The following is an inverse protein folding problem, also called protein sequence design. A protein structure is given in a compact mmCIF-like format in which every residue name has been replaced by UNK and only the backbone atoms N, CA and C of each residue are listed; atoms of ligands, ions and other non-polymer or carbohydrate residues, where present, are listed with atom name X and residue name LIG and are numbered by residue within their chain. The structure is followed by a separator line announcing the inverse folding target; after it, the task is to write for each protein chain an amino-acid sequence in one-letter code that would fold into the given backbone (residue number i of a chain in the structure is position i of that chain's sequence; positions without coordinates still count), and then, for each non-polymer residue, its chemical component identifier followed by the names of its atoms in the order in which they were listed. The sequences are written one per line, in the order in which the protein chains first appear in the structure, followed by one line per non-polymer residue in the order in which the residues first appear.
data_IF_547858711255
#
_entry.id   IF_547858711255
#
_cell.length_a   1.000
_cell.length_b   1.000
_cell.length_c   1.000
_cell.angle_alpha   90.00
_cell.angle_beta   90.00
_cell.angle_gamma   90.00
#
_symmetry.space_group_name_H-M   'P 1'
#
loop_
_entity.id
_entity.type
_entity.pdbx_description
1 polymer ?
#
# COMPACT_ATOMS: atom_id res chain seq x y z
N UNK A 1 -30.99 -15.72 4.72
CA UNK A 1 -29.94 -16.01 4.30
C UNK A 1 -29.87 -14.07 3.50
N UNK A 2 -29.84 -13.14 4.02
CA UNK A 2 -29.55 -11.66 3.67
C UNK A 2 -28.40 -11.09 3.45
N UNK A 3 -27.98 -11.10 2.27
CA UNK A 3 -27.03 -10.76 1.19
C UNK A 3 -26.82 -9.10 2.08
N UNK A 4 -25.50 -8.94 2.66
CA UNK A 4 -24.85 -8.08 3.35
C UNK A 4 -24.28 -7.27 2.38
N UNK A 5 -25.13 -6.32 1.66
CA UNK A 5 -24.17 -5.16 0.84
C UNK A 5 -22.84 -5.11 1.20
N UNK A 6 -21.90 -5.01 1.18
CA UNK A 6 -20.58 -4.70 1.50
C UNK A 6 -20.57 -3.14 0.22
N UNK A 7 -21.04 -2.09 0.69
CA UNK A 7 -20.28 -0.78 0.48
C UNK A 7 -18.94 -0.19 0.65
N UNK A 8 -18.24 -0.65 0.23
CA UNK A 8 -16.86 -0.70 0.25
C UNK A 8 -16.40 1.14 0.51
N UNK A 9 -15.70 1.71 1.64
CA UNK A 9 -14.82 2.86 2.06
C UNK A 9 -14.65 3.78 0.50
N UNK A 10 -16.03 3.89 -0.25
CA UNK A 10 -15.89 4.34 -1.74
C UNK A 10 -16.02 6.19 -1.28
N UNK A 11 -16.36 6.20 0.09
CA UNK A 11 -16.58 7.96 0.11
C UNK A 11 -15.38 9.04 0.37
N UNK A 12 -14.51 8.48 0.93
CA UNK A 12 -12.95 9.07 1.40
C UNK A 12 -11.98 9.29 0.38
N UNK A 13 -12.56 8.42 -1.34
CA UNK A 13 -11.40 8.33 -2.29
C UNK A 13 -11.74 10.09 -3.11
N UNK A 14 -10.85 11.34 -2.42
CA UNK A 14 -10.65 12.97 -3.00
C UNK A 14 -10.35 12.56 -4.40
N UNK A 15 -11.42 13.31 -5.62
CA UNK A 15 -10.55 13.80 -6.58
C UNK A 15 -8.97 14.53 -6.98
N UNK A 16 -8.68 14.85 -5.95
CA UNK A 16 -7.16 15.11 -5.96
C UNK A 16 -6.17 14.15 -6.07
N UNK A 17 -6.37 12.73 -6.39
CA UNK A 17 -5.88 11.80 -6.98
C UNK A 17 -5.42 11.64 -8.47
N UNK A 18 -6.83 12.47 -8.83
CA UNK A 18 -6.86 12.23 -10.72
C UNK A 18 -5.73 13.08 -11.57
N UNK A 19 -4.85 14.12 -10.83
CA UNK A 19 -3.73 14.90 -11.32
C UNK A 19 -1.98 14.65 -10.78
N UNK A 20 -2.74 13.44 -9.87
CA UNK A 20 -0.79 13.53 -9.57
C UNK A 20 -0.14 12.08 -10.26
N UNK A 21 -1.13 11.53 -11.13
CA UNK A 21 -0.31 10.28 -11.85
C UNK A 21 0.47 10.99 -13.16
N UNK A 22 -0.22 12.10 -13.74
CA UNK A 22 1.26 12.90 -14.38
C UNK A 22 2.35 13.22 -14.32
N UNK A 23 2.55 13.64 -13.12
CA UNK A 23 3.64 14.20 -12.06
C UNK A 23 4.69 13.18 -12.56
N UNK A 24 4.59 12.02 -12.47
CA UNK A 24 5.79 10.66 -12.29
C UNK A 24 6.56 10.54 -13.46
N UNK A 25 6.16 10.99 -15.17
CA UNK A 25 6.92 10.38 -15.79
C UNK A 25 7.81 11.85 -16.45
N UNK A 26 7.85 12.49 -15.72
CA UNK A 26 9.26 13.75 -16.44
C UNK A 26 10.46 13.98 -15.19
N UNK A 27 10.97 12.91 -15.55
CA UNK A 27 12.40 12.93 -14.54
C UNK A 27 13.37 11.93 -15.53
N UNK A 28 13.43 12.67 -16.86
CA UNK A 28 14.50 12.12 -17.25
C UNK A 28 14.59 13.25 -18.71
N UNK A 29 15.35 14.28 -18.17
CA UNK A 29 16.68 15.25 -19.23
C UNK A 29 16.93 16.22 -18.52
N UNK A 30 18.06 16.11 -18.09
CA UNK A 30 19.18 17.32 -17.42
C UNK A 30 20.38 17.24 -17.85
N UNK A 31 20.73 18.07 -18.90
CA UNK A 31 21.88 17.93 -19.18
C UNK A 31 22.96 18.67 -18.20
N UNK A 32 24.13 18.54 -17.63
CA UNK A 32 24.79 19.43 -16.56
C UNK A 32 26.39 19.01 -17.42
N UNK A 33 26.94 20.14 -18.13
CA UNK A 33 28.14 20.11 -18.73
C UNK A 33 28.71 20.94 -17.40
N UNK A 34 29.92 19.88 -17.43
CA UNK A 34 31.28 20.65 -16.23
C UNK A 34 32.03 19.97 -16.85
N UNK A 35 33.26 20.84 -17.71
CA UNK A 35 34.95 20.94 -18.25
C UNK A 35 35.37 20.16 -18.07
N UNK A 36 36.03 19.14 -18.95
CA UNK A 36 37.83 18.53 -19.12
C UNK A 36 38.76 19.98 -18.98
N UNK A 37 39.94 19.48 -18.63
CA UNK A 37 41.13 19.37 -19.79
C UNK A 37 41.55 18.27 -19.50
N UNK A 38 41.85 17.51 -20.43
CA UNK A 38 42.78 17.45 -21.59
C UNK A 38 44.63 16.31 -21.10
N UNK A 39 44.65 15.06 -21.56
CA UNK A 39 46.08 14.39 -22.42
C UNK A 39 45.86 14.00 -23.23
N UNK A 40 46.74 13.69 -24.70
CA UNK A 40 46.54 13.18 -25.83
C UNK A 40 47.02 11.70 -25.62
N UNK A 41 46.91 10.71 -26.73
CA UNK A 41 47.53 9.74 -27.10
C UNK A 41 46.84 8.68 -27.54
N UNK A 42 46.68 8.77 -28.90
CA UNK A 42 46.69 7.68 -29.99
C UNK A 42 48.19 6.88 -30.82
N UNK A 43 48.41 5.86 -30.80
CA UNK A 43 47.91 4.98 -32.01
C UNK A 43 47.87 3.56 -32.44
N UNK A 44 46.93 3.04 -32.96
CA UNK A 44 47.05 1.51 -34.03
C UNK A 44 46.82 0.22 -33.43
N UNK A 45 45.44 -0.28 -34.15
CA UNK A 45 45.35 -0.81 -35.12
C UNK A 45 45.61 -2.40 -34.97
N UNK A 46 44.93 -3.32 -35.08
CA UNK A 46 44.45 -4.74 -36.09
C UNK A 46 43.96 -5.78 -35.33
N UNK A 47 43.24 -6.55 -35.88
CA UNK A 47 43.20 -7.51 -35.78
C UNK A 47 41.98 -8.77 -35.19
N UNK A 48 40.64 -8.76 -35.11
CA UNK A 48 39.78 -9.54 -35.20
C UNK A 48 40.48 -11.05 -35.95
N UNK A 49 39.73 -12.30 -35.32
CA UNK A 49 38.14 -12.38 -34.48
C UNK A 49 38.61 -13.99 -34.03
N UNK A 50 38.18 -14.03 -32.81
CA UNK A 50 37.58 -15.70 -32.29
C UNK A 50 36.34 -15.50 -31.36
N UNK A 51 35.93 -16.48 -31.73
CA UNK A 51 34.72 -16.73 -31.11
C UNK A 51 34.38 -16.91 -29.92
N UNK A 52 34.31 -16.56 -28.94
CA UNK A 52 34.47 -16.74 -27.28
C UNK A 52 32.86 -16.59 -26.50
N UNK A 53 32.11 -17.67 -26.30
CA UNK A 53 30.56 -18.08 -25.52
C UNK A 53 30.82 -17.38 -24.50
N UNK A 54 30.26 -15.79 -24.10
CA UNK A 54 29.80 -15.17 -23.40
C UNK A 54 28.83 -15.84 -22.49
N UNK A 55 28.86 -16.51 -21.58
CA UNK A 55 27.50 -17.10 -20.20
C UNK A 55 27.16 -16.20 -19.82
N UNK A 56 25.63 -15.48 -20.00
CA UNK A 56 25.20 -14.86 -19.41
C UNK A 56 23.95 -15.42 -18.67
N UNK A 57 24.41 -14.91 -17.45
CA UNK A 57 23.59 -15.62 -16.78
C UNK A 57 21.84 -15.16 -16.94
N UNK A 58 21.03 -15.94 -16.63
CA UNK A 58 19.84 -16.07 -16.98
C UNK A 58 19.40 -14.82 -15.44
N UNK A 59 19.16 -13.52 -15.83
CA UNK A 59 19.01 -12.50 -14.73
C UNK A 59 17.21 -12.95 -15.07
N UNK A 60 16.00 -13.13 -13.92
CA UNK A 60 15.24 -13.43 -13.59
C UNK A 60 14.29 -12.57 -14.87
N UNK A 61 13.14 -13.07 -15.55
CA UNK A 61 12.87 -12.11 -16.24
C UNK A 61 11.26 -11.24 -15.58
N UNK A 62 12.30 -9.75 -15.28
CA UNK A 62 11.22 -9.03 -14.71
C UNK A 62 9.86 -9.24 -15.26
N UNK A 63 9.22 -9.46 -14.15
CA UNK A 63 7.93 -9.84 -14.53
C UNK A 63 6.95 -8.76 -15.27
N UNK A 64 6.64 -9.07 -16.97
CA UNK A 64 6.47 -8.05 -17.76
C UNK A 64 5.38 -7.38 -17.17
N UNK A 65 4.92 -5.71 -17.10
CA UNK A 65 3.54 -5.28 -16.56
C UNK A 65 2.59 -6.23 -17.10
N UNK A 66 1.51 -6.67 -15.92
CA UNK A 66 0.60 -7.17 -16.37
C UNK A 66 0.18 -6.32 -17.69
N UNK A 67 -0.87 -7.32 -18.88
CA UNK A 67 -0.97 -6.03 -19.61
C UNK A 67 -2.62 -5.73 -18.59
N UNK A 68 -3.17 -4.27 -19.20
CA UNK A 68 -4.07 -3.77 -18.53
C UNK A 68 -5.47 -4.77 -18.69
N UNK A 69 -5.89 -4.52 -17.08
CA UNK A 69 -7.39 -5.34 -17.68
C UNK A 69 -8.07 -5.07 -18.53
N UNK A 70 -8.74 -6.21 -19.52
CA UNK A 70 -9.58 -6.09 -20.65
C UNK A 70 -10.52 -5.32 -20.40
N UNK A 71 -11.24 -4.08 -21.05
CA UNK A 71 -12.64 -3.32 -20.20
C UNK A 71 -13.67 -4.60 -21.36
N UNK A 72 -14.51 -5.20 -20.14
CA UNK A 72 -15.01 -5.86 -19.64
C UNK A 72 -15.96 -4.95 -21.28
N UNK A 73 -17.28 -6.17 -22.40
CA UNK A 73 -17.64 -5.39 -23.12
C UNK A 73 -18.81 -4.26 -23.00
N UNK A 74 -18.26 -2.89 -23.40
CA UNK A 74 -18.85 -2.16 -22.89
C UNK A 74 -20.40 -1.72 -24.00
N UNK A 75 -20.20 -2.03 -24.87
CA UNK A 75 -21.32 -1.94 -25.85
C UNK A 75 -22.35 -2.62 -25.74
N UNK A 76 -22.40 -3.18 -24.14
CA UNK A 76 -23.89 -3.67 -24.04
C UNK A 76 -24.46 -2.29 -22.72
N UNK A 77 -23.84 -1.71 -22.33
CA UNK A 77 -24.21 -0.25 -21.26
C UNK A 77 -24.69 0.10 -22.27
N UNK A 78 -26.11 1.19 -22.01
CA UNK A 78 -26.40 1.60 -22.79
C UNK A 78 -26.16 3.11 -22.66
N UNK A 79 -26.44 4.46 -23.25
CA UNK A 79 -25.83 5.65 -23.49
C UNK A 79 -26.40 6.52 -22.35
N UNK A 80 -27.52 6.13 -21.30
CA UNK A 80 -27.95 6.15 -20.01
C UNK A 80 -28.33 5.84 -19.36
N UNK A 81 -27.09 5.35 -18.37
CA UNK A 81 -27.09 4.15 -17.24
C UNK A 81 -28.21 4.39 -15.93
N UNK A 82 -28.76 5.50 -15.87
CA UNK A 82 -29.56 6.05 -14.85
C UNK A 82 -30.39 7.16 -14.68
N UNK A 83 -31.12 7.72 -14.41
CA UNK A 83 -31.89 8.78 -13.65
C UNK A 83 -31.93 8.78 -12.33
N UNK A 84 -32.09 9.82 -11.83
CA UNK A 84 -31.86 10.37 -10.69
C UNK A 84 -32.62 11.81 -10.40
N UNK A 85 -33.73 11.96 -9.94
CA UNK A 85 -34.48 13.52 -9.55
C UNK A 85 -34.37 14.16 -10.95
N UNK A 86 -34.16 13.64 -12.16
CA UNK A 86 -34.43 14.24 -13.38
C UNK A 86 -33.04 14.25 -14.16
N UNK A 87 -31.94 13.97 -13.06
CA UNK A 87 -30.78 14.26 -13.64
C UNK A 87 -30.06 12.87 -14.41
N UNK A 88 -29.26 12.70 -15.24
CA UNK A 88 -28.85 11.43 -16.46
C UNK A 88 -27.56 11.26 -15.57
N UNK A 89 -27.52 10.21 -15.45
CA UNK A 89 -26.43 9.70 -15.70
C UNK A 89 -25.85 8.73 -16.87
N UNK A 90 -24.59 9.19 -17.29
CA UNK A 90 -24.50 8.56 -18.95
C UNK A 90 -23.45 7.58 -18.31
N UNK A 91 -23.26 6.82 -19.51
CA UNK A 91 -22.84 5.82 -19.37
C UNK A 91 -21.10 6.28 -19.79
N UNK A 92 -20.73 7.64 -20.52
CA UNK A 92 -19.19 7.91 -20.36
C UNK A 92 -18.97 8.46 -19.04
N UNK A 93 -19.95 8.67 -17.97
CA UNK A 93 -19.69 9.04 -16.78
C UNK A 93 -19.43 8.16 -15.97
N UNK A 94 -20.02 6.82 -16.18
CA UNK A 94 -20.01 5.32 -15.31
C UNK A 94 -18.52 4.87 -15.62
N UNK A 95 -18.23 5.17 -17.09
CA UNK A 95 -16.87 4.08 -17.38
C UNK A 95 -15.64 4.90 -16.99
N UNK A 96 -15.76 6.54 -17.23
CA UNK A 96 -14.09 7.61 -16.76
C UNK A 96 -14.49 6.81 -14.67
N UNK A 97 -15.41 7.04 -13.97
CA UNK A 97 -15.60 6.62 -12.82
C UNK A 97 -14.95 5.16 -12.49
N UNK A 98 -15.24 4.18 -12.92
CA UNK A 98 -14.81 3.20 -13.11
C UNK A 98 -13.59 2.73 -12.89
N UNK A 99 -12.77 3.15 -14.35
CA UNK A 99 -11.39 3.47 -14.92
C UNK A 99 -10.48 4.58 -13.27
N UNK A 100 -11.16 4.97 -13.40
CA UNK A 100 -10.42 6.18 -11.81
C UNK A 100 -10.13 5.43 -11.00
N UNK A 101 -11.96 4.52 -10.20
CA UNK A 101 -11.68 3.84 -9.18
C UNK A 101 -10.03 2.94 -9.70
N UNK A 102 -10.44 1.72 -10.71
CA UNK A 102 -9.89 0.25 -10.92
C UNK A 102 -8.29 1.40 -10.73
N UNK A 103 -7.80 2.23 -11.13
CA UNK A 103 -6.40 2.84 -11.30
C UNK A 103 -5.79 2.91 -9.84
N UNK A 104 -7.17 3.98 -9.32
CA UNK A 104 -6.24 4.16 -7.58
C UNK A 104 -6.38 2.88 -6.99
N UNK A 105 -7.18 1.79 -6.75
CA UNK A 105 -7.14 0.58 -6.38
C UNK A 105 -5.67 -0.27 -6.46
N UNK A 106 -5.13 0.11 -8.16
CA UNK A 106 -3.80 -0.47 -8.72
C UNK A 106 -2.76 0.19 -7.79
N UNK A 107 -2.56 1.68 -7.82
CA UNK A 107 -1.95 1.97 -7.14
C UNK A 107 -2.02 1.68 -5.66
N UNK A 108 -3.04 1.71 -4.77
CA UNK A 108 -3.10 1.32 -3.56
C UNK A 108 -2.45 -0.16 -3.20
N UNK A 109 -2.73 -0.63 -4.07
CA UNK A 109 -2.34 -2.28 -4.49
C UNK A 109 -0.83 -2.71 -4.86
N UNK A 110 -0.31 -1.69 -5.46
CA UNK A 110 0.76 -1.96 -6.05
C UNK A 110 0.48 -2.73 -7.66
N UNK A 111 -0.77 -3.04 -8.04
CA UNK A 111 -0.86 -3.60 -9.03
C UNK A 111 -1.21 -5.36 -9.14
N UNK A 112 -1.73 -5.64 -7.47
CA UNK A 112 -1.49 -6.81 -6.73
C UNK A 112 -2.44 -7.78 -7.13
N UNK A 113 -3.69 -6.55 -6.72
CA UNK A 113 -5.40 -7.10 -6.88
C UNK A 113 -5.82 -5.52 -7.12
N UNK A 114 -5.80 -5.83 -8.62
CA UNK A 114 -6.89 -4.81 -9.37
C UNK A 114 -7.77 -5.68 -9.86
N UNK A 115 -9.88 -5.35 -9.09
CA UNK A 115 -10.41 -5.66 -10.35
C UNK A 115 -11.09 -5.66 -11.58
N UNK A 116 -11.25 -6.76 -11.72
CA UNK A 116 -11.84 -6.80 -13.38
C UNK A 116 -13.24 -5.33 -13.61
N UNK A 117 -13.06 -4.91 -14.40
CA UNK A 117 -14.19 -3.85 -15.00
C UNK A 117 -15.26 -4.92 -15.63
N UNK A 118 -16.03 -5.73 -14.52
CA UNK A 118 -17.04 -6.08 -15.13
C UNK A 118 -18.74 -5.72 -14.77
N UNK A 119 -19.65 -6.58 -15.47
CA UNK A 119 -20.80 -5.98 -14.65
C UNK A 119 -20.95 -5.59 -13.13
N UNK A 120 -20.56 -6.18 -12.27
CA UNK A 120 -21.05 -6.45 -11.14
C UNK A 120 -19.64 -4.58 -10.66
N UNK A 121 -18.94 -4.76 -10.84
CA UNK A 121 -18.02 -3.96 -10.73
C UNK A 121 -18.45 -2.24 -11.04
N UNK A 122 -19.14 -2.24 -12.32
CA UNK A 122 -19.70 -1.34 -12.89
C UNK A 122 -21.13 -1.01 -12.03
N UNK A 123 -22.08 -1.77 -11.54
CA UNK A 123 -23.21 -2.12 -10.85
C UNK A 123 -22.94 -1.35 -9.39
N UNK A 124 -21.67 -1.39 -8.91
CA UNK A 124 -21.62 -1.34 -7.77
C UNK A 124 -20.88 0.47 -7.68
N UNK A 125 -19.90 0.98 -9.09
CA UNK A 125 -19.84 2.20 -9.11
C UNK A 125 -20.93 2.70 -9.51
N UNK A 126 -21.84 3.08 -10.37
CA UNK A 126 -23.11 3.50 -10.81
C UNK A 126 -24.25 3.62 -9.02
N UNK A 127 -24.28 2.55 -7.96
CA UNK A 127 -24.85 2.43 -7.29
C UNK A 127 -24.63 3.88 -6.40
N UNK A 128 -22.92 3.78 -6.18
CA UNK A 128 -21.75 4.96 -5.43
C UNK A 128 -22.17 6.48 -6.12
N UNK A 129 -22.39 6.28 -7.34
CA UNK A 129 -23.05 7.60 -8.25
C UNK A 129 -24.31 8.05 -7.77
N UNK A 130 -25.51 7.35 -7.81
CA UNK A 130 -26.53 7.19 -7.66
C UNK A 130 -26.94 8.14 -5.94
N UNK A 131 -25.96 7.30 -5.38
CA UNK A 131 -25.56 7.65 -3.66
C UNK A 131 -25.42 9.11 -3.54
N UNK A 132 -24.26 9.63 -4.62
CA UNK A 132 -23.82 11.03 -4.68
C UNK A 132 -24.52 12.13 -4.80
N UNK A 133 -25.40 12.01 -6.02
CA UNK A 133 -26.48 12.69 -6.00
C UNK A 133 -27.45 12.75 -5.34
N UNK A 134 -28.07 11.60 -4.50
CA UNK A 134 -28.92 11.68 -3.42
C UNK A 134 -28.87 12.80 -2.55
N UNK A 135 -27.68 12.19 -2.33
CA UNK A 135 -26.85 13.54 -0.80
C UNK A 135 -26.56 14.55 -0.92
N UNK A 136 -25.91 15.18 -2.56
CA UNK A 136 -25.69 16.07 -2.96
C UNK A 136 -27.18 16.87 -3.05
N UNK A 137 -28.35 16.12 -3.61
CA UNK A 137 -29.53 17.09 -3.29
C UNK A 137 -30.21 16.72 -2.36
N UNK A 138 -30.07 16.18 -1.01
CA UNK A 138 -30.05 16.44 0.76
C UNK A 138 -29.56 17.36 1.22
N UNK A 139 -28.25 17.99 0.78
CA UNK A 139 -27.13 18.69 1.35
C UNK A 139 -27.77 20.15 0.88
N UNK A 140 -27.91 20.15 -0.53
CA UNK A 140 -28.45 21.33 -1.00
C UNK A 140 -29.92 22.00 0.04
N UNK A 141 -30.88 20.78 -0.36
CA UNK A 141 -32.27 20.93 0.34
C UNK A 141 -32.21 21.02 1.80
N UNK A 142 -31.16 21.02 2.55
CA UNK A 142 -31.15 21.13 3.99
C UNK A 142 -30.05 22.42 4.29
N UNK A 143 -30.06 23.25 2.73
CA UNK A 143 -29.13 24.38 3.08
C UNK A 143 -27.54 24.05 3.12
N UNK A 144 -27.07 22.78 3.41
CA UNK A 144 -25.78 23.07 3.38
C UNK A 144 -24.58 23.55 1.94
N UNK A 145 -24.22 24.45 2.01
CA UNK A 145 -23.35 25.09 0.80
C UNK A 145 -21.91 25.34 1.18
N UNK A 146 -20.86 24.95 0.24
CA UNK A 146 -19.61 25.76 0.52
C UNK A 146 -19.62 26.72 -0.44
N UNK A 147 -18.85 28.01 0.43
CA UNK A 147 -18.51 28.96 -0.40
C UNK A 147 -16.88 28.86 -1.52
N UNK A 148 -17.00 29.91 -2.02
CA UNK A 148 -15.87 30.05 -2.61
C UNK A 148 -14.61 30.70 -1.83
N UNK A 149 -14.48 31.01 -0.73
CA UNK A 149 -13.50 30.87 0.29
C UNK A 149 -12.73 29.87 1.10
N UNK A 150 -14.20 29.01 1.32
CA UNK A 150 -14.28 27.61 1.81
C UNK A 150 -13.26 26.65 0.46
N UNK A 151 -13.62 26.84 -0.50
CA UNK A 151 -12.46 25.77 -2.02
C UNK A 151 -11.22 26.21 -1.91
N UNK A 152 -10.88 27.72 -1.45
CA UNK A 152 -9.70 28.08 -1.94
C UNK A 152 -8.38 27.22 -1.23
N UNK A 153 -8.54 26.39 -0.11
CA UNK A 153 -6.88 25.97 0.35
C UNK A 153 -7.28 24.64 -0.32
N UNK A 154 -8.39 24.15 -1.07
CA UNK A 154 -8.53 22.79 -1.48
C UNK A 154 -7.78 23.13 -3.48
N UNK A 155 -8.52 24.27 -3.94
CA UNK A 155 -7.85 24.59 -4.76
C UNK A 155 -6.28 24.46 -4.63
N UNK A 156 -5.82 25.54 -3.98
CA UNK A 156 -4.76 25.45 -3.79
C UNK A 156 -3.39 24.69 -3.69
N UNK A 157 -4.07 23.69 -2.42
CA UNK A 157 -3.44 22.46 -2.19
C UNK A 157 -3.30 21.66 -3.61
N UNK A 158 -4.87 21.22 -4.31
CA UNK A 158 -4.51 20.59 -5.93
C UNK A 158 -3.74 21.30 -6.59
N UNK A 159 -3.54 22.42 -6.81
CA UNK A 159 -2.84 23.30 -7.72
C UNK A 159 -0.83 23.09 -7.27
N UNK A 160 -1.01 23.05 -6.14
CA UNK A 160 0.70 23.01 -5.51
C UNK A 160 1.10 21.32 -5.53
N UNK A 161 0.58 20.56 -6.18
CA UNK A 161 0.43 19.33 -6.53
C UNK A 161 1.91 19.30 -7.83
N UNK A 162 1.39 20.64 -8.57
CA UNK A 162 1.93 20.89 -10.08
C UNK A 162 3.21 21.69 -9.44
N UNK A 163 4.34 21.16 -10.59
CA UNK A 163 5.43 22.07 -10.62
C UNK A 163 5.19 24.00 -10.70
N UNK A 164 4.11 24.12 -11.30
CA UNK A 164 3.90 25.09 -12.16
C UNK A 164 2.82 25.48 -12.68
N UNK A 165 1.95 26.24 -12.86
CA UNK A 165 0.45 26.82 -13.45
C UNK A 165 0.56 26.42 -14.78
N UNK A 166 1.37 26.08 -15.35
CA UNK A 166 1.53 26.13 -16.76
C UNK A 166 1.47 24.58 -16.94
N UNK A 167 2.05 23.49 -15.89
CA UNK A 167 1.88 22.31 -15.92
C UNK A 167 0.40 21.49 -15.71
N UNK A 168 0.11 22.67 -14.62
CA UNK A 168 -1.05 21.94 -14.03
C UNK A 168 -2.72 22.21 -15.06
N UNK A 169 -2.33 23.36 -15.62
CA UNK A 169 -3.35 23.71 -17.24
C UNK A 169 -2.92 22.23 -18.20
N UNK A 170 -1.97 21.83 -18.71
CA UNK A 170 -1.40 21.21 -19.46
C UNK A 170 -2.21 19.91 -18.91
N UNK A 171 -2.26 19.80 -17.74
CA UNK A 171 -2.51 18.39 -17.18
C UNK A 171 -4.31 18.23 -17.05
N UNK A 172 -4.72 19.28 -17.36
CA UNK A 172 -6.30 19.42 -17.74
C UNK A 172 -6.83 19.57 -18.80
N UNK A 173 -6.51 20.31 -19.60
CA UNK A 173 -6.26 19.53 -20.80
C UNK A 173 -6.42 18.29 -21.70
N UNK A 174 -5.25 18.02 -21.08
CA UNK A 174 -4.78 16.28 -21.41
C UNK A 174 -5.98 15.46 -20.86
N UNK A 175 -6.47 15.72 -19.88
CA UNK A 175 -7.88 15.04 -19.36
C UNK A 175 -9.28 15.70 -19.47
N UNK A 176 -9.04 16.83 -20.61
CA UNK A 176 -10.55 17.38 -21.39
C UNK A 176 -11.05 18.15 -19.82
N UNK A 177 -10.67 18.76 -19.21
CA UNK A 177 -11.52 19.56 -17.92
C UNK A 177 -11.04 20.67 -17.97
N UNK A 178 -11.59 21.83 -17.79
CA UNK A 178 -11.66 23.16 -17.71
C UNK A 178 -11.39 23.00 -15.97
N UNK A 179 -10.67 24.07 -16.04
CA UNK A 179 -10.95 24.92 -14.58
C UNK A 179 -12.00 24.78 -13.88
N UNK A 180 -13.24 25.23 -14.66
CA UNK A 180 -14.82 25.55 -13.65
C UNK A 180 -15.10 24.19 -13.41
N UNK A 181 -14.89 23.09 -14.26
CA UNK A 181 -15.57 21.72 -13.78
C UNK A 181 -14.70 21.08 -13.06
N UNK A 182 -13.47 20.85 -12.46
CA UNK A 182 -12.49 20.96 -11.64
C UNK A 182 -13.14 21.72 -9.80
N UNK A 183 -13.31 22.81 -10.33
CA UNK A 183 -13.83 23.44 -9.18
C UNK A 183 -15.19 23.22 -8.55
N UNK A 184 -15.95 23.08 -9.57
CA UNK A 184 -17.28 22.51 -9.43
C UNK A 184 -16.94 20.63 -8.72
N UNK A 185 -16.35 19.93 -9.00
CA UNK A 185 -16.48 18.82 -8.71
C UNK A 185 -15.79 19.05 -7.02
N UNK A 186 -14.39 19.78 -6.97
CA UNK A 186 -14.38 19.47 -5.46
C UNK A 186 -15.78 20.45 -4.83
N UNK A 187 -16.06 21.43 -5.32
CA UNK A 187 -17.48 21.82 -4.62
C UNK A 187 -18.05 21.08 -4.03
N UNK A 188 -18.35 19.91 -4.85
CA UNK A 188 -19.96 19.14 -4.89
C UNK A 188 -18.86 17.96 -3.74
N UNK A 189 -17.66 17.72 -3.62
CA UNK A 189 -16.89 16.72 -2.59
C UNK A 189 -16.79 17.35 -1.21
N UNK A 190 -16.69 18.92 -0.91
CA UNK A 190 -16.72 19.49 -0.08
C UNK A 190 -18.10 19.60 0.65
N UNK A 191 -19.09 19.76 -0.17
CA UNK A 191 -20.48 19.62 0.67
C UNK A 191 -20.96 18.27 0.90
N UNK A 192 -20.76 17.37 0.27
CA UNK A 192 -20.54 16.18 0.72
C UNK A 192 -19.68 16.01 2.02
N UNK A 193 -18.61 16.25 2.44
CA UNK A 193 -17.96 16.17 3.30
C UNK A 193 -18.53 16.87 4.80
N UNK A 194 -19.28 17.88 4.33
CA UNK A 194 -19.61 19.12 5.32
C UNK A 194 -21.03 18.39 5.88
N UNK A 195 -21.63 17.46 4.81
CA UNK A 195 -23.19 17.24 5.45
C UNK A 195 -22.78 15.69 5.89
N UNK A 196 -21.39 15.24 5.03
CA UNK A 196 -21.49 13.96 6.19
C UNK A 196 -20.78 14.61 7.86
N UNK A 197 -20.04 15.28 7.66
CA UNK A 197 -19.57 16.03 9.19
C UNK A 197 -20.80 16.17 10.48
N UNK A 198 -21.41 16.94 9.59
CA UNK A 198 -22.70 18.08 10.58
C UNK A 198 -23.86 16.96 10.67
N UNK A 199 -24.01 16.20 9.68
CA UNK A 199 -25.19 14.98 9.72
C UNK A 199 -25.64 14.05 10.08
N UNK A 200 -24.41 13.44 9.50
CA UNK A 200 -23.77 12.00 9.91
C UNK A 200 -22.96 11.31 11.43
N UNK A 201 -21.79 12.02 11.08
CA UNK A 201 -21.38 12.27 12.43
C UNK A 201 -21.78 12.67 13.76
N UNK A 202 -22.08 14.01 13.72
CA UNK A 202 -23.11 14.55 14.51
C UNK A 202 -23.72 13.77 15.40
N UNK A 203 -23.02 14.00 17.15
CA UNK A 203 -23.89 12.88 17.56
C UNK A 203 -23.21 11.69 17.83
N UNK A 204 -22.33 11.47 17.25
CA UNK A 204 -21.86 9.88 17.09
C UNK A 204 -21.17 9.78 18.23
N UNK A 205 -21.26 8.94 19.15
CA UNK A 205 -20.44 8.92 20.40
C UNK A 205 -20.07 7.56 21.12
N UNK A 206 -18.75 7.07 21.13
CA UNK A 206 -18.55 5.97 21.25
C UNK A 206 -18.81 5.97 22.61
N UNK A 207 -19.19 5.31 24.04
CA UNK A 207 -18.73 4.98 24.92
C UNK A 207 -17.95 4.15 25.71
N UNK A 208 -17.22 4.36 26.00
CA UNK A 208 -16.21 3.22 27.18
C UNK A 208 -16.67 1.86 27.07
N UNK A 209 -17.88 1.62 27.76
CA UNK A 209 -18.34 0.33 27.41
C UNK A 209 -18.11 -0.12 26.09
N UNK A 210 -18.70 0.52 25.23
CA UNK A 210 -18.98 0.14 23.78
C UNK A 210 -17.47 -0.52 23.05
N UNK A 211 -16.76 0.75 23.65
CA UNK A 211 -15.47 0.17 23.34
C UNK A 211 -14.49 -1.39 24.00
N UNK A 212 -15.00 -1.34 25.42
CA UNK A 212 -14.41 -2.41 26.17
C UNK A 212 -15.00 -3.72 25.53
N UNK A 213 -16.47 -3.85 25.55
CA UNK A 213 -17.32 -4.79 24.87
C UNK A 213 -16.31 -5.49 23.43
N UNK A 214 -16.24 -4.76 22.83
CA UNK A 214 -15.01 -4.69 21.44
C UNK A 214 -13.84 -5.13 21.14
N UNK A 215 -13.26 -4.85 22.61
CA UNK A 215 -12.32 -5.26 22.70
C UNK A 215 -12.40 -6.42 23.50
N UNK A 216 -12.79 -6.94 24.42
CA UNK A 216 -13.02 -8.27 25.11
C UNK A 216 -13.75 -9.05 23.99
N UNK A 217 -14.38 -9.03 23.50
CA UNK A 217 -14.77 -9.82 21.93
C UNK A 217 -13.68 -10.19 21.02
N UNK A 218 -12.60 -9.54 21.01
CA UNK A 218 -12.00 -9.32 19.98
C UNK A 218 -10.14 -9.70 20.36
N UNK A 219 -10.47 -10.22 21.94
CA UNK A 219 -8.81 -10.21 22.51
C UNK A 219 -7.78 -11.03 21.82
N UNK A 220 -8.20 -12.23 20.83
CA UNK A 220 -7.64 -12.99 19.90
C UNK A 220 -6.90 -11.47 18.64
N UNK A 221 -7.30 -10.84 18.39
CA UNK A 221 -6.77 -9.91 17.38
C UNK A 221 -6.03 -8.89 18.13
N UNK A 222 -6.24 -8.45 18.90
CA UNK A 222 -5.88 -7.93 20.51
C UNK A 222 -3.97 -8.26 20.89
N UNK A 223 -3.36 -9.06 20.19
CA UNK A 223 -2.30 -9.66 20.58
C UNK A 223 -1.49 -8.65 20.21
N UNK A 224 -0.10 -8.37 20.93
CA UNK A 224 0.70 -8.27 20.22
C UNK A 224 1.43 -9.56 19.88
N UNK A 225 2.49 -9.75 18.71
CA UNK A 225 2.89 -11.08 18.58
C UNK A 225 3.97 -11.80 19.43
N UNK A 226 4.21 -12.72 19.57
CA UNK A 226 5.86 -13.06 20.23
C UNK A 226 6.56 -12.17 19.38
N UNK A 227 7.90 -11.77 19.82
CA UNK A 227 8.96 -11.30 19.42
C UNK A 227 10.76 -11.04 19.76
N UNK A 228 11.33 -11.65 18.83
CA UNK A 228 12.94 -11.53 19.31
C UNK A 228 13.98 -10.05 18.77
N UNK A 229 14.40 -9.87 19.71
CA UNK A 229 15.69 -8.91 19.48
C UNK A 229 17.01 -10.15 18.93
N UNK A 230 17.46 -10.39 17.96
CA UNK A 230 18.32 -11.16 17.61
C UNK A 230 19.33 -10.63 16.64
N UNK A 231 20.50 -11.54 17.00
CA UNK A 231 21.87 -11.22 16.00
C UNK A 231 22.18 -12.69 15.32
N UNK A 232 22.39 -12.37 14.01
CA UNK A 232 22.70 -13.30 13.36
C UNK A 232 24.34 -13.70 12.93
N UNK A 233 25.20 -14.56 12.43
CA UNK A 233 26.22 -14.48 11.69
C UNK A 233 25.65 -15.48 10.34
N UNK A 234 26.03 -15.13 9.12
CA UNK A 234 25.70 -15.74 7.81
C UNK A 234 27.02 -16.20 7.43
N UNK A 235 27.14 -17.58 6.88
CA UNK A 235 28.07 -17.69 5.80
C UNK A 235 27.34 -18.28 4.95
N UNK A 236 27.59 -18.01 4.04
CA UNK A 236 26.81 -17.78 2.46
C UNK A 236 27.31 -19.26 1.81
N UNK A 237 26.11 -20.29 1.69
CA UNK A 237 26.14 -21.50 0.52
C UNK A 237 24.96 -21.76 -0.19
N UNK A 238 25.27 -21.57 -1.56
CA UNK A 238 24.48 -21.40 -2.46
C UNK A 238 23.31 -22.74 -2.30
N UNK A 239 22.28 -22.95 -2.80
CA UNK A 239 21.25 -24.26 -2.74
C UNK A 239 22.08 -25.61 -3.55
N UNK A 240 22.12 -25.03 -4.58
CA UNK A 240 23.35 -25.73 -5.89
C UNK A 240 24.90 -25.48 -5.82
N UNK A 241 25.69 -25.25 -4.42
CA UNK A 241 27.16 -25.13 -4.50
C UNK A 241 27.76 -26.62 -4.51
N UNK A 242 28.52 -26.92 -4.92
CA UNK A 242 29.15 -28.42 -4.84
C UNK A 242 29.35 -28.55 -3.32
N UNK A 243 29.17 -30.21 -3.12
CA UNK A 243 28.91 -30.52 -1.66
C UNK A 243 30.49 -30.27 -0.62
N UNK A 244 31.56 -30.16 -1.67
CA UNK A 244 32.89 -29.49 -0.52
C UNK A 244 32.68 -27.99 -0.35
N UNK A 245 32.15 -27.48 -1.01
CA UNK A 245 31.75 -25.83 -0.70
C UNK A 245 30.34 -25.42 1.00
N UNK A 246 29.82 -26.20 0.09
CA UNK A 246 28.49 -26.65 1.28
C UNK A 246 28.99 -27.12 2.66
N UNK A 247 30.42 -27.95 2.63
CA UNK A 247 31.00 -28.59 4.02
C UNK A 247 31.90 -27.43 4.93
N UNK A 248 32.49 -27.25 3.47
CA UNK A 248 33.55 -25.40 4.12
C UNK A 248 32.85 -24.45 4.37
N UNK A 249 31.62 -24.03 4.00
CA UNK A 249 30.78 -22.96 4.59
C UNK A 249 29.71 -23.79 6.12
N UNK A 250 29.67 -24.63 6.17
CA UNK A 250 29.62 -25.38 7.56
C UNK A 250 30.30 -25.23 8.34
N UNK A 251 31.91 -26.05 8.13
CA UNK A 251 32.66 -25.81 8.98
C UNK A 251 33.19 -24.71 9.55
N UNK A 252 33.39 -23.80 8.83
CA UNK A 252 33.58 -22.21 9.08
C UNK A 252 32.45 -21.93 9.82
N UNK A 253 30.97 -22.07 10.08
CA UNK A 253 29.92 -21.46 10.84
C UNK A 253 30.36 -22.34 12.35
N UNK A 254 31.10 -23.93 12.07
CA UNK A 254 31.12 -24.43 13.59
C UNK A 254 32.55 -24.04 14.55
N UNK A 255 33.31 -23.54 13.63
CA UNK A 255 34.61 -22.70 14.36
C UNK A 255 34.36 -21.69 14.79
N UNK A 256 33.17 -20.53 13.83
CA UNK A 256 32.80 -19.53 14.81
C UNK A 256 32.01 -19.48 15.96
N UNK A 257 31.31 -20.51 15.76
CA UNK A 257 30.05 -21.11 17.07
C UNK A 257 31.27 -21.13 18.12
N UNK A 258 32.20 -22.39 17.48
CA UNK A 258 33.34 -22.80 18.79
C UNK A 258 33.89 -21.81 19.49
N UNK A 259 34.13 -20.54 19.01
CA UNK A 259 34.83 -19.38 19.39
C UNK A 259 34.23 -18.47 19.97
N UNK A 260 32.36 -18.27 19.69
CA UNK A 260 31.73 -17.43 20.27
C UNK A 260 31.10 -18.22 21.88
N UNK A 261 30.98 -19.44 21.70
CA UNK A 261 31.14 -20.59 23.05
C UNK A 261 32.51 -20.43 23.98
N UNK A 262 33.91 -20.22 23.29
CA UNK A 262 34.83 -20.10 23.82
C UNK A 262 34.71 -18.59 24.53
N UNK A 263 34.14 -18.44 24.29
CA UNK A 263 34.09 -16.27 24.89
C UNK A 263 34.12 -14.97 23.90
N UNK A 264 34.48 -15.35 22.92
CA UNK A 264 34.62 -14.58 21.76
C UNK A 264 33.14 -13.39 21.54
N UNK A 265 33.62 -11.92 21.18
CA UNK A 265 32.65 -11.41 21.09
C UNK A 265 31.65 -11.60 19.73
N UNK A 266 30.70 -11.65 20.14
CA UNK A 266 29.58 -12.02 18.96
C UNK A 266 29.68 -10.85 18.17
N UNK A 267 29.47 -9.49 18.37
CA UNK A 267 29.58 -8.55 16.90
C UNK A 267 30.67 -8.19 16.67
N UNK A 268 31.67 -8.57 16.88
CA UNK A 268 33.23 -8.73 16.33
C UNK A 268 33.10 -9.69 15.46
N UNK A 269 33.26 -10.79 15.93
CA UNK A 269 33.37 -11.89 14.81
C UNK A 269 32.27 -12.04 13.57
N UNK A 270 30.70 -11.17 13.83
CA UNK A 270 29.67 -11.20 12.73
C UNK A 270 30.13 -10.13 12.01
N UNK A 271 30.89 -9.02 12.37
CA UNK A 271 31.29 -7.73 11.19
C UNK A 271 32.85 -8.20 10.73
N UNK A 272 33.08 -9.03 10.90
CA UNK A 272 34.41 -9.84 10.58
C UNK A 272 34.17 -10.96 9.64
N UNK A 273 33.03 -11.49 9.87
CA UNK A 273 33.03 -12.83 9.07
C UNK A 273 31.75 -13.36 8.53
N UNK A 274 30.45 -12.62 8.83
CA UNK A 274 29.28 -12.59 8.29
C UNK A 274 29.03 -12.07 6.81
N UNK A 275 28.43 -12.68 5.86
CA UNK A 275 28.23 -12.30 4.68
C UNK A 275 26.76 -12.10 4.63
N UNK A 276 26.28 -12.00 5.57
CA UNK A 276 24.98 -10.87 5.20
C UNK A 276 25.10 -9.09 5.28
N UNK A 277 25.54 -8.79 4.28
CA UNK A 277 25.45 -7.19 3.98
C UNK A 277 24.46 -6.51 5.18
N UNK A 278 23.49 -6.71 5.06
CA UNK A 278 22.39 -5.99 6.33
C UNK A 278 22.77 -5.50 7.62
N UNK A 279 22.94 -7.06 8.13
CA UNK A 279 23.36 -7.03 9.35
C UNK A 279 24.87 -6.99 9.85
N UNK A 280 25.83 -6.86 9.07
CA UNK A 280 27.28 -7.58 9.16
C UNK A 280 27.51 -6.18 9.65
N UNK A 281 27.55 -5.02 9.42
CA UNK A 281 27.81 -3.57 9.59
C UNK A 281 27.73 -3.05 10.98
N UNK A 282 26.70 -4.20 11.12
CA UNK A 282 25.90 -3.46 12.99
C UNK A 282 25.94 -4.98 14.12
N UNK A 283 26.88 -5.56 13.59
CA UNK A 283 27.56 -7.34 14.14
C UNK A 283 26.71 -8.04 14.21
N UNK A 284 25.97 -7.77 13.18
CA UNK A 284 24.91 -9.01 13.16
C UNK A 284 23.62 -8.56 13.49
N UNK A 285 23.45 -7.57 14.04
CA UNK A 285 21.75 -7.19 14.62
C UNK A 285 20.61 -7.31 13.98
N UNK A 286 19.68 -7.98 13.67
CA UNK A 286 18.85 -8.23 12.85
C UNK A 286 17.29 -7.17 13.29
N UNK A 287 17.57 -6.47 14.80
CA UNK A 287 16.70 -6.20 15.60
C UNK A 287 15.59 -6.91 16.14
N UNK A 288 13.94 -6.34 16.07
CA UNK A 288 13.33 -7.40 17.14
C UNK A 288 12.42 -8.02 15.28
N UNK A 289 12.89 -9.25 15.40
CA UNK A 289 12.06 -10.25 14.29
C UNK A 289 10.32 -10.70 15.23
N UNK A 290 9.58 -10.48 14.84
CA UNK A 290 8.25 -11.25 14.79
C UNK A 290 8.24 -12.70 14.46
N UNK A 291 7.58 -13.97 14.59
CA UNK A 291 6.79 -15.22 13.94
C UNK A 291 6.31 -14.69 12.44
N UNK A 292 6.51 -15.39 11.64
CA UNK A 292 6.23 -15.21 10.29
C UNK A 292 7.28 -14.39 9.11
N UNK A 293 7.74 -13.85 10.19
CA UNK A 293 8.85 -12.82 9.40
C UNK A 293 10.42 -13.35 8.23
N UNK A 294 10.59 -14.62 8.72
CA UNK A 294 11.93 -15.33 8.62
C UNK A 294 11.80 -16.76 8.03
N UNK A 295 12.68 -17.07 7.25
CA UNK A 295 12.64 -18.67 6.86
C UNK A 295 12.44 -19.77 7.71
N UNK A 296 11.57 -20.73 7.71
CA UNK A 296 11.12 -21.24 8.46
C UNK A 296 12.24 -22.10 9.52
N UNK A 297 13.24 -22.58 8.75
CA UNK A 297 14.18 -22.98 9.56
C UNK A 297 15.43 -22.35 11.24
N UNK A 298 15.70 -21.11 10.49
CA UNK A 298 15.71 -19.81 11.12
C UNK A 298 14.76 -19.56 12.29
N UNK A 299 13.95 -19.39 11.45
CA UNK A 299 12.60 -19.09 12.82
C UNK A 299 12.24 -20.39 13.96
N UNK A 300 12.32 -21.00 13.84
CA UNK A 300 12.37 -22.44 14.73
C UNK A 300 13.58 -22.36 15.25
N UNK A 301 14.77 -21.98 15.24
CA UNK A 301 15.91 -22.29 15.57
C UNK A 301 16.02 -21.01 16.85
N UNK A 302 15.60 -19.44 16.27
CA UNK A 302 15.81 -18.07 16.88
C UNK A 302 14.89 -18.31 18.11
N UNK A 303 13.50 -19.11 17.96
CA UNK A 303 12.24 -18.95 18.96
C UNK A 303 12.91 -20.02 19.44
N UNK A 304 13.44 -21.47 19.78
CA UNK A 304 14.29 -22.02 20.65
C UNK A 304 14.69 -21.39 22.06
N UNK A 305 15.22 -20.42 21.37
CA UNK A 305 16.54 -19.53 22.64
C UNK A 305 15.73 -18.63 23.39
N UNK A 306 15.61 -19.26 24.48
CA UNK A 306 15.17 -18.42 25.79
C UNK A 306 15.52 -17.85 26.90
N UNK A 307 17.07 -17.75 26.85
CA UNK A 307 17.47 -16.48 27.76
C UNK A 307 18.69 -15.54 26.76
N UNK A 308 18.38 -14.43 27.13
CA UNK A 308 20.19 -13.57 26.56
C UNK A 308 20.85 -14.34 26.38
N UNK A 309 21.35 -13.98 25.84
CA UNK A 309 22.94 -14.48 24.94
C UNK A 309 22.73 -15.94 24.54
N UNK A 310 21.27 -16.73 24.49
CA UNK A 310 21.38 -18.47 24.10
C UNK A 310 21.84 -18.14 23.04
N UNK A 311 22.71 -19.06 22.45
CA UNK A 311 22.91 -19.39 20.79
C UNK A 311 22.19 -21.00 19.86
N UNK A 312 22.10 -20.43 18.98
CA UNK A 312 21.98 -21.52 18.18
C UNK A 312 22.56 -22.50 18.15
N UNK A 313 22.73 -23.66 17.40
CA UNK A 313 23.33 -23.83 16.54
C UNK A 313 23.45 -23.99 15.51
N UNK A 314 24.63 -24.63 14.18
CA UNK A 314 24.65 -24.09 12.86
C UNK A 314 23.19 -24.47 12.49
N UNK A 315 22.78 -23.48 12.19
CA UNK A 315 21.41 -23.61 11.13
C UNK A 315 21.68 -23.40 10.17
N UNK A 316 21.03 -24.23 8.89
CA UNK A 316 20.68 -24.64 7.16
C UNK A 316 19.95 -24.08 6.61
N UNK A 317 19.77 -22.98 5.68
CA UNK A 317 19.17 -22.52 5.39
C UNK A 317 19.14 -22.52 3.67
N UNK A 318 18.41 -21.80 3.10
CA UNK A 318 18.72 -21.49 1.29
C UNK A 318 19.37 -20.57 1.70
N UNK A 319 20.04 -19.76 2.03
CA UNK A 319 20.68 -18.91 2.25
C UNK A 319 22.44 -19.01 2.40
N UNK A 320 22.66 -20.58 3.35
CA UNK A 320 23.71 -21.04 3.95
C UNK A 320 23.33 -21.08 5.49
N UNK A 321 24.34 -20.94 6.21
CA UNK A 321 24.65 -21.83 7.13
C UNK A 321 24.67 -20.34 8.52
N UNK A 322 23.92 -20.46 9.20
CA UNK A 322 23.19 -19.56 10.55
C UNK A 322 23.82 -19.77 11.66
N UNK A 323 24.38 -19.09 12.63
CA UNK A 323 24.39 -18.74 14.11
C UNK A 323 23.46 -17.64 14.48
N UNK A 324 22.93 -17.98 15.55
CA UNK A 324 21.67 -17.14 15.71
C UNK A 324 21.91 -16.87 17.45
N UNK A 325 22.33 -15.54 17.92
CA UNK A 325 21.86 -14.66 19.01
C UNK A 325 20.97 -14.59 19.28
N UNK A 326 19.91 -14.90 20.31
CA UNK A 326 19.21 -14.35 21.03
C UNK A 326 19.44 -13.34 21.87
N UNK A 327 18.93 -12.03 21.54
CA UNK A 327 19.65 -11.00 22.65
C UNK A 327 18.33 -10.58 23.69
N UNK A 328 17.46 -10.30 23.31
CA UNK A 328 15.91 -10.01 23.87
C UNK A 328 14.98 -10.95 23.25
N UNK A 329 14.03 -11.30 24.25
CA UNK A 329 12.69 -11.91 23.87
C UNK A 329 11.25 -10.98 24.48
N UNK A 330 10.61 -10.65 23.94
CA UNK A 330 8.84 -10.55 24.46
C UNK A 330 8.14 -11.73 23.95
N UNK A 331 7.49 -11.92 24.85
CA UNK A 331 6.25 -13.12 24.55
C UNK A 331 4.92 -12.36 24.54
N UNK A 332 4.30 -13.16 23.37
CA UNK A 332 3.03 -12.63 23.38
C UNK A 332 2.30 -11.78 24.05
N UNK A 333 1.41 -10.82 23.94
CA UNK A 333 1.20 -9.98 25.40
C UNK A 333 -0.50 -9.75 24.57
N UNK A 334 -1.60 -9.89 25.62
CA UNK A 334 -2.48 -8.37 25.01
C UNK A 334 -2.13 -7.56 25.37
N UNK A 335 -2.47 -6.53 23.98
CA UNK A 335 -2.44 -5.03 23.61
C UNK A 335 -3.25 -4.28 25.00
N UNK A 336 -3.07 -4.13 25.77
CA UNK A 336 -3.97 -3.35 26.82
C UNK A 336 -4.69 -2.57 26.54
N UNK A 337 -6.18 -2.16 26.82
CA UNK A 337 -7.82 -1.76 26.83
C UNK A 337 -7.28 -0.57 26.63
N UNK A 338 -6.47 0.41 27.97
CA UNK A 338 -6.37 1.63 27.55
C UNK A 338 -5.38 2.74 26.42
N UNK A 339 -4.72 1.55 26.10
CA UNK A 339 -3.56 1.30 24.84
C UNK A 339 -4.37 1.38 23.31
N UNK A 340 -5.25 0.22 23.25
CA UNK A 340 -6.06 -0.06 22.04
C UNK A 340 -7.67 0.86 21.91
N UNK A 341 -7.62 1.20 22.99
CA UNK A 341 -9.01 2.38 22.81
C UNK A 341 -9.22 3.51 22.18
N UNK A 342 -8.15 4.32 22.05
CA UNK A 342 -8.57 5.50 21.02
C UNK A 342 -8.93 4.92 19.44
N UNK A 343 -8.20 3.81 19.31
CA UNK A 343 -8.19 3.26 17.88
C UNK A 343 -9.59 2.27 17.91
N UNK A 344 -9.58 1.75 18.44
CA UNK A 344 -11.33 1.09 18.85
C UNK A 344 -12.08 1.85 18.46
N UNK A 345 -12.37 3.03 19.30
CA UNK A 345 -13.31 4.35 19.44
C UNK A 345 -13.44 4.95 18.23
N UNK A 346 -12.22 5.49 17.41
CA UNK A 346 -12.26 5.43 15.67
C UNK A 346 -13.00 4.38 15.44
N UNK A 347 -12.45 3.39 15.07
CA UNK A 347 -13.18 2.38 14.30
C UNK A 347 -14.84 2.07 14.67
N UNK A 348 -14.72 2.26 15.44
CA UNK A 348 -16.47 2.25 16.28
C UNK A 348 -17.47 3.42 15.40
N UNK A 349 -17.05 4.44 15.70
CA UNK A 349 -17.08 5.69 15.38
C UNK A 349 -17.33 5.55 13.33
N UNK A 350 -16.10 5.29 13.15
CA UNK A 350 -16.30 5.10 11.62
C UNK A 350 -17.49 3.65 11.15
N UNK A 351 -17.93 3.16 11.92
CA UNK A 351 -18.57 1.68 11.61
C UNK A 351 -20.19 2.49 11.50
N UNK A 352 -20.09 3.09 12.70
CA UNK A 352 -21.41 4.03 13.50
C UNK A 352 -21.97 4.69 11.83
N UNK A 353 -20.98 5.58 11.49
CA UNK A 353 -20.91 6.92 10.75
C UNK A 353 -21.38 6.03 9.16
N UNK A 354 -20.88 5.05 8.76
CA UNK A 354 -21.04 4.09 7.65
C UNK A 354 -22.92 3.63 7.93
N UNK A 355 -22.70 3.03 8.96
CA UNK A 355 -24.46 2.26 9.06
C UNK A 355 -25.06 3.75 8.56
N UNK A 356 -25.21 5.27 9.76
CA UNK A 356 -25.79 5.95 9.53
C UNK A 356 -25.80 6.23 7.87
N UNK A 357 -25.16 6.58 7.05
CA UNK A 357 -24.63 6.81 5.79
C UNK A 357 -25.49 6.34 4.73
N UNK A 358 -25.58 4.46 5.09
CA UNK A 358 -26.36 3.70 4.75
C UNK A 358 -27.51 3.24 4.49
N UNK A 359 -27.93 3.68 5.55
CA UNK A 359 -29.56 4.47 6.26
C UNK A 359 -29.76 4.84 5.34
N UNK A 360 -29.18 6.63 5.64
CA UNK A 360 -29.58 7.40 4.75
C UNK A 360 -29.27 7.51 3.17
N UNK A 361 -28.58 6.65 3.03
CA UNK A 361 -28.77 6.65 1.00
C UNK A 361 -29.92 6.28 1.24
N UNK A 362 -30.67 4.62 1.70
CA UNK A 362 -31.10 4.06 1.77
C UNK A 362 -32.67 4.87 1.82
N UNK A 363 -33.09 5.57 2.70
CA UNK A 363 -34.14 6.31 2.96
C UNK A 363 -34.25 7.47 1.54
N UNK A 364 -33.39 7.95 1.25
CA UNK A 364 -33.30 8.95 0.40
C UNK A 364 -33.74 8.30 -0.82
N UNK A 365 -32.83 6.63 -1.77
CA UNK A 365 -33.80 6.00 -2.75
C UNK A 365 -35.16 5.82 -2.53
N UNK A 366 -35.43 5.57 -1.84
CA UNK A 366 -37.02 5.06 -1.08
C UNK A 366 -37.94 6.57 -1.50
N UNK A 367 -37.45 7.68 -1.15
CA UNK A 367 -37.91 9.23 -1.53
C UNK A 367 -38.08 9.46 -2.62
N UNK A 368 -36.61 9.60 -3.74
CA UNK A 368 -36.21 9.90 -4.94
C UNK A 368 -37.15 9.12 -5.95
N UNK A 369 -37.06 9.92 -7.37
CA UNK A 369 -37.37 8.99 -8.58
C UNK A 369 -35.87 8.72 -9.20
N UNK A 370 -35.55 7.08 -8.77
CA UNK A 370 -34.02 6.47 -9.30
C UNK A 370 -34.81 6.02 -10.65
N UNK A 371 -34.83 5.39 -11.13
CA UNK A 371 -34.80 4.37 -12.47
C UNK A 371 -32.79 4.15 -13.04
N UNK A 372 -32.93 2.83 -13.12
CA UNK A 372 -31.68 2.27 -13.88
C UNK A 372 -32.01 1.33 -14.74
N UNK A 373 -30.81 0.86 -15.50
CA UNK A 373 -30.64 0.39 -17.08
C UNK A 373 -29.49 -0.18 -16.78
N UNK A 374 -29.03 -0.67 -16.22
CA UNK A 374 -27.62 -1.45 -16.23
C UNK A 374 -27.91 -2.38 -15.23
#
# INVERSE_FOLDING_TARGET
MTRRSRFPQILSLSFALLLSGLAACDKDTGDGEAENPAQEGTPTASAAPDEGQTSSMPGQPGAAPAPPPRLSDTSRIPDVVAHCNGKKITKDDLINQARQMQAQMAQATRGQQVPALDDAFYKQILDGMIAQELLLKDAKDQGITVSDEELKPQLAALRGRFPDEATYKKALEQQGLSENEVQEKLRQEAVIEKYVSTRIMNGIAVTDQAAREFYDKNLDKMQRPERAHLRHILIRAEPNAAAADKQKARDKAEDLLKRIQGGEDFAKLAAENSDDPGSKVRGGDLSWMARGQTVPPFEKAAFALTRPNDLSGVVETQFGYHIIQLVEREAASAVPFEEARPQITQMLQQRQATERLEARVADLKKKSKVETFL
#
